data_IF_522683536542
#
_entry.id   IF_522683536542
#
_cell.length_a   1.000
_cell.length_b   1.000
_cell.length_c   1.000
_cell.angle_alpha   90.00
_cell.angle_beta   90.00
_cell.angle_gamma   90.00
#
_symmetry.space_group_name_H-M   'P 1'
#
loop_
_entity.id
_entity.type
_entity.pdbx_description
1 polymer ?
#
# COMPACT_ATOMS: atom_id res chain seq x y z
N UNK A 1 19.59 8.60 -11.93
CA UNK A 1 18.33 7.46 -12.77
C UNK A 1 16.97 7.12 -11.54
N UNK A 2 17.14 6.09 -10.75
CA UNK A 2 17.09 5.52 -9.73
C UNK A 2 16.24 6.32 -8.77
N UNK A 3 17.48 7.65 -8.58
CA UNK A 3 17.00 8.38 -7.44
C UNK A 3 15.86 9.12 -8.18
N UNK A 4 15.98 9.85 -9.46
CA UNK A 4 14.90 10.36 -9.62
C UNK A 4 13.58 9.82 -9.49
N UNK A 5 13.78 8.88 -9.95
CA UNK A 5 12.60 7.66 -9.76
C UNK A 5 12.09 7.24 -8.46
N UNK A 6 12.80 6.96 -7.15
CA UNK A 6 12.39 6.99 -6.26
C UNK A 6 11.97 8.16 -5.40
N UNK A 7 11.95 9.11 -6.42
CA UNK A 7 11.69 10.38 -5.18
C UNK A 7 10.16 10.88 -6.14
N UNK A 8 9.67 10.85 -7.54
CA UNK A 8 8.56 10.76 -7.79
C UNK A 8 7.52 9.37 -7.31
N UNK A 9 8.11 8.27 -7.15
CA UNK A 9 7.13 7.80 -6.79
C UNK A 9 6.88 7.90 -5.21
N UNK A 10 7.92 8.00 -4.12
CA UNK A 10 7.64 8.03 -3.14
C UNK A 10 7.22 9.72 -2.83
N UNK A 11 6.84 10.49 -3.23
CA UNK A 11 5.61 11.72 -3.80
C UNK A 11 4.59 11.25 -3.79
N UNK A 12 4.25 10.52 -5.14
CA UNK A 12 3.00 9.76 -5.00
C UNK A 12 2.34 8.87 -4.62
N UNK A 13 2.67 8.14 -3.57
CA UNK A 13 2.66 7.25 -2.41
C UNK A 13 2.44 8.17 -1.08
N UNK A 14 3.27 8.93 -0.86
CA UNK A 14 2.80 10.71 -0.23
C UNK A 14 1.23 11.07 -0.38
N UNK A 15 1.40 11.21 -1.24
CA UNK A 15 0.10 12.37 -2.08
C UNK A 15 -1.40 11.33 -1.88
N UNK A 16 -1.24 9.81 -2.25
CA UNK A 16 -2.34 8.81 -1.99
C UNK A 16 -2.57 9.04 -0.33
N UNK A 17 -1.83 9.18 0.47
CA UNK A 17 -2.67 9.22 1.95
C UNK A 17 -3.45 10.21 2.63
N UNK A 18 -2.93 11.49 1.52
CA UNK A 18 -3.75 12.72 1.99
C UNK A 18 -4.79 12.74 0.83
N UNK A 19 -4.85 12.73 -0.12
CA UNK A 19 -5.81 12.00 -1.10
C UNK A 19 -7.24 11.62 -0.60
N UNK A 20 -6.61 10.14 0.30
CA UNK A 20 -7.30 9.65 0.76
C UNK A 20 -8.26 10.20 2.12
N UNK A 21 -7.37 10.83 2.94
CA UNK A 21 -7.55 11.83 3.89
C UNK A 21 -8.93 12.87 3.67
N UNK A 22 -8.86 13.20 2.25
CA UNK A 22 -9.52 14.27 2.28
C UNK A 22 -10.86 13.45 0.94
N UNK A 23 -10.94 12.30 0.78
CA UNK A 23 -11.55 11.96 0.05
C UNK A 23 -11.69 12.20 -1.89
N UNK A 24 -10.44 12.21 -2.15
CA UNK A 24 -10.34 12.75 -3.59
C UNK A 24 -9.87 11.79 -3.79
N UNK A 25 -11.14 10.54 -4.02
CA UNK A 25 -10.18 9.17 -4.52
C UNK A 25 -10.62 8.96 -6.21
N UNK A 26 -10.34 10.22 -6.76
CA UNK A 26 -10.37 9.71 -8.31
C UNK A 26 -8.84 10.16 -8.68
N UNK A 27 -8.22 11.37 -7.92
CA UNK A 27 -7.26 11.90 -7.44
C UNK A 27 -6.09 10.70 -7.16
N UNK A 28 -6.59 10.35 -6.26
CA UNK A 28 -5.67 9.32 -5.48
C UNK A 28 -5.89 8.11 -6.99
N UNK A 29 -6.90 7.50 -7.42
CA UNK A 29 -6.75 6.91 -8.31
C UNK A 29 -5.74 6.97 -9.79
N UNK A 30 -5.41 8.26 -9.68
CA UNK A 30 -4.61 8.70 -10.78
C UNK A 30 -3.03 8.64 -10.19
N UNK A 31 -3.15 9.51 -9.47
CA UNK A 31 -1.73 9.11 -8.28
C UNK A 31 -1.03 7.69 -8.27
N UNK A 32 -2.09 6.68 -8.13
CA UNK A 32 -1.76 5.30 -7.88
C UNK A 32 -0.98 4.48 -9.23
N UNK A 33 -2.09 4.89 -10.16
CA UNK A 33 -2.02 4.46 -11.72
C UNK A 33 -0.52 5.33 -12.60
N UNK A 34 -0.46 6.75 -12.21
CA UNK A 34 1.09 6.87 -12.49
C UNK A 34 2.09 6.35 -11.29
N UNK A 35 2.26 5.43 -10.51
CA UNK A 35 3.18 4.68 -9.76
C UNK A 35 2.98 3.33 -10.53
N UNK A 36 2.27 2.73 -10.92
CA UNK A 36 2.18 1.99 -12.00
C UNK A 36 2.94 2.11 -13.39
N UNK A 37 2.55 3.26 -13.96
CA UNK A 37 2.85 3.14 -15.40
C UNK A 37 4.17 3.73 -15.56
N UNK A 38 4.92 4.67 -14.02
CA UNK A 38 6.41 4.61 -13.95
C UNK A 38 7.47 3.17 -13.33
N UNK A 39 6.54 2.71 -12.60
CA UNK A 39 6.99 1.13 -12.58
C UNK A 39 6.88 0.33 -14.30
N UNK A 40 6.71 0.74 -14.87
CA UNK A 40 7.10 0.10 -16.72
C UNK A 40 5.44 -0.54 -17.07
N UNK A 41 4.44 -0.27 -16.21
CA UNK A 41 2.82 -1.22 -16.22
C UNK A 41 2.58 -0.47 -18.02
N UNK A 42 1.68 -1.03 -18.65
CA UNK A 42 0.68 -0.24 -19.30
C UNK A 42 -0.06 0.57 -18.87
N UNK A 43 -0.40 1.65 -20.06
CA UNK A 43 -1.73 2.65 -19.54
C UNK A 43 -2.72 1.39 -18.72
N UNK A 44 -3.33 0.71 -19.96
CA UNK A 44 -4.31 0.29 -19.31
C UNK A 44 -4.45 -0.34 -18.02
N UNK A 45 -3.08 -1.21 -17.63
CA UNK A 45 -2.98 -2.12 -16.26
C UNK A 45 -3.00 -1.00 -15.17
N UNK A 46 -2.43 0.09 -15.14
CA UNK A 46 -2.31 1.18 -14.58
C UNK A 46 -3.26 1.66 -14.26
N UNK A 47 -3.96 2.29 -14.80
CA UNK A 47 -5.37 2.62 -14.51
C UNK A 47 -6.66 1.80 -14.39
N UNK A 48 -6.22 0.48 -14.53
CA UNK A 48 -7.43 -0.24 -13.73
C UNK A 48 -6.81 -0.64 -12.32
N UNK A 49 -5.41 -0.68 -12.17
CA UNK A 49 -4.82 -0.78 -10.85
C UNK A 49 -5.14 0.15 -10.04
N UNK A 50 -5.09 1.34 -10.15
CA UNK A 50 -5.28 2.51 -9.64
C UNK A 50 -7.25 2.81 -9.20
N UNK A 51 -8.00 2.28 -10.16
CA UNK A 51 -8.78 2.45 -9.50
C UNK A 51 -9.30 1.19 -8.40
N UNK A 52 -8.68 -0.07 -8.69
CA UNK A 52 -8.71 -1.06 -8.27
C UNK A 52 -8.29 -0.70 -6.65
N UNK A 53 -7.22 0.37 -6.90
CA UNK A 53 -6.62 0.79 -5.48
C UNK A 53 -7.66 1.24 -5.00
N UNK A 54 -8.09 2.34 -4.89
CA UNK A 54 -9.42 3.53 -4.79
C UNK A 54 -10.25 2.73 -3.98
N UNK A 55 -10.79 1.85 -4.82
CA UNK A 55 -11.77 1.38 -4.49
C UNK A 55 -11.30 -0.12 -3.19
N UNK A 56 -10.40 -0.10 -3.06
CA UNK A 56 -10.01 -0.97 -2.07
C UNK A 56 -10.09 0.36 -0.81
N UNK A 57 -9.54 1.53 -0.90
CA UNK A 57 -9.51 2.44 0.19
C UNK A 57 -10.71 2.83 0.61
N UNK A 58 -11.76 2.73 -0.38
CA UNK A 58 -13.50 3.16 -0.07
C UNK A 58 -14.37 2.08 1.47
N UNK A 59 -13.45 0.87 0.40
CA UNK A 59 -14.26 -0.30 1.16
C UNK A 59 -13.45 -0.28 2.69
N UNK A 60 -12.13 -0.19 2.93
CA UNK A 60 -11.75 0.20 4.44
C UNK A 60 -12.37 1.08 5.17
N UNK A 61 -13.00 2.47 4.33
CA UNK A 61 -14.02 3.39 5.06
C UNK A 61 -14.86 3.02 5.52
N UNK A 62 -15.38 2.51 4.69
CA UNK A 62 -16.73 1.62 4.96
C UNK A 62 -16.87 0.20 6.07
N UNK A 63 -15.74 -0.24 6.36
CA UNK A 63 -15.22 -1.00 7.21
C UNK A 63 -15.37 -0.48 8.56
N UNK A 64 -14.84 0.64 8.48
CA UNK A 64 -14.80 2.03 9.41
C UNK A 64 -15.64 2.18 10.22
N UNK A 65 -16.81 2.57 9.40
CA UNK A 65 -17.80 2.76 9.33
C UNK A 65 -18.36 1.57 10.22
N UNK A 66 -18.80 0.41 9.82
CA UNK A 66 -19.47 -0.47 10.07
C UNK A 66 -18.88 -1.22 11.92
N UNK A 67 -17.52 -0.67 12.43
CA UNK A 67 -16.54 -1.15 13.24
C UNK A 67 -17.07 -0.05 14.21
N UNK A 68 -17.41 1.18 14.19
CA UNK A 68 -17.91 2.45 14.54
C UNK A 68 -19.13 2.27 15.13
N UNK A 69 -20.62 1.35 14.21
CA UNK A 69 -21.37 0.85 14.09
C UNK A 69 -21.62 -0.29 15.04
N UNK A 70 -20.25 -1.13 15.08
CA UNK A 70 -20.55 -2.33 16.18
C UNK A 70 -21.10 -3.75 15.70
N UNK A 71 -21.27 -3.54 14.45
CA UNK A 71 -21.51 -4.57 13.32
C UNK A 71 -20.46 -5.17 13.14
N UNK A 72 -19.80 -6.08 13.19
CA UNK A 72 -18.28 -6.48 12.89
C UNK A 72 -18.38 -7.54 12.04
N UNK A 73 -19.34 -8.32 11.94
CA UNK A 73 -19.61 -9.32 10.67
C UNK A 73 -19.35 -8.44 9.32
N UNK A 74 -19.97 -6.98 9.19
CA UNK A 74 -20.29 -6.41 8.47
C UNK A 74 -18.49 -5.80 7.78
N UNK A 75 -17.76 -5.57 9.03
CA UNK A 75 -16.42 -4.92 9.20
C UNK A 75 -15.39 -5.82 8.18
N UNK A 76 -15.77 -7.37 8.86
CA UNK A 76 -14.75 -8.39 8.08
C UNK A 76 -15.44 -8.74 6.94
N UNK A 77 -16.78 -8.49 6.36
CA UNK A 77 -17.16 -8.68 5.30
C UNK A 77 -16.66 -7.57 4.29
N UNK A 78 -16.28 -5.70 4.54
CA UNK A 78 -15.91 -5.39 3.41
C UNK A 78 -14.61 -5.19 3.69
N UNK A 79 -13.60 -5.75 4.68
CA UNK A 79 -11.90 -6.45 4.48
C UNK A 79 -11.81 -7.45 3.69
N UNK A 80 -12.82 -8.57 3.79
CA UNK A 80 -12.78 -9.36 2.51
C UNK A 80 -13.05 -8.81 1.29
N UNK A 81 -13.65 -7.75 0.57
CA UNK A 81 -13.67 -7.02 -0.26
C UNK A 81 -12.27 -6.22 -0.83
N UNK A 82 -12.07 -5.80 0.39
CA UNK A 82 -10.80 -4.86 -0.15
C UNK A 82 -9.56 -5.88 -0.69
N UNK A 83 -9.25 -7.17 0.31
CA UNK A 83 -8.44 -8.48 -0.34
C UNK A 83 -8.60 -8.81 -1.70
N UNK A 84 -9.77 -8.71 -2.22
CA UNK A 84 -10.47 -8.80 -2.98
C UNK A 84 -10.09 -8.34 -4.06
N UNK A 85 -10.53 -7.02 -4.20
CA UNK A 85 -9.63 -6.03 -5.11
C UNK A 85 -8.18 -5.83 -4.87
N UNK A 86 -7.50 -6.08 -3.96
CA UNK A 86 -6.13 -6.15 -3.99
C UNK A 86 -5.78 -7.06 -4.57
N UNK A 87 -6.73 -8.67 -4.69
CA UNK A 87 -6.19 -9.86 -5.53
C UNK A 87 -6.62 -9.37 -6.99
N UNK A 88 -7.08 -8.94 -7.54
CA UNK A 88 -7.66 -7.96 -8.95
C UNK A 88 -6.51 -7.32 -9.06
N UNK A 89 -5.31 -6.88 -8.42
CA UNK A 89 -4.50 -5.64 -8.50
C UNK A 89 -3.58 -6.77 -9.03
N UNK A 90 -3.32 -7.76 -8.13
CA UNK A 90 -1.99 -8.58 -8.38
C UNK A 90 -2.52 -9.32 -9.99
N UNK A 91 -3.67 -9.63 -10.29
CA UNK A 91 -3.88 -10.27 -11.05
C UNK A 91 -3.44 -9.63 -12.11
N UNK A 92 -4.15 -8.12 -12.30
CA UNK A 92 -3.53 -7.26 -13.20
C UNK A 92 -2.24 -6.96 -13.62
N UNK A 93 -1.21 -7.10 -12.39
CA UNK A 93 0.22 -6.67 -12.59
C UNK A 93 0.93 -8.65 -12.93
N UNK A 94 0.31 -9.33 -12.58
CA UNK A 94 0.85 -10.73 -12.56
C UNK A 94 1.70 -10.93 -11.80
N UNK A 95 1.50 -10.69 -10.95
CA UNK A 95 2.04 -11.02 -9.98
C UNK A 95 2.04 -12.78 -9.36
N UNK A 96 3.07 -13.31 -9.20
CA UNK A 96 3.39 -14.59 -8.79
C UNK A 96 2.84 -15.50 -7.83
N UNK A 97 3.05 -14.71 -6.63
CA UNK A 97 2.87 -15.11 -5.60
C UNK A 97 1.58 -13.73 -4.91
N UNK A 98 0.75 -14.12 -4.14
CA UNK A 98 -0.42 -13.50 -3.18
C UNK A 98 -0.22 -12.60 -1.90
N UNK A 99 -0.08 -11.24 -2.17
CA UNK A 99 0.80 -10.58 -0.72
C UNK A 99 -0.94 -9.81 -0.31
N UNK A 100 -1.42 -9.85 -1.14
CA UNK A 100 -3.41 -9.03 -0.32
C UNK A 100 -3.75 -9.74 0.98
N UNK A 101 -3.36 -10.76 0.99
CA UNK A 101 -4.10 -10.84 2.22
C UNK A 101 -3.55 -10.41 3.74
N UNK A 102 -2.27 -10.26 3.05
CA UNK A 102 -0.74 -9.45 4.37
C UNK A 102 -1.54 -8.06 4.37
N UNK A 103 -2.00 -7.32 3.55
CA UNK A 103 -2.20 -5.89 3.17
C UNK A 103 -3.20 -5.71 3.65
N UNK A 104 -4.36 -6.25 3.34
CA UNK A 104 -5.75 -6.43 3.78
C UNK A 104 -5.60 -6.00 5.68
N UNK A 105 -4.87 -7.86 6.07
CA UNK A 105 -4.62 -7.35 7.10
C UNK A 105 -4.14 -6.61 8.28
N UNK A 106 -2.78 -5.56 7.70
CA UNK A 106 -2.27 -5.22 8.04
C UNK A 106 -3.19 -3.64 8.32
N UNK A 107 -3.77 -3.30 7.35
CA UNK A 107 -5.26 -2.31 7.59
C UNK A 107 -5.73 -1.97 8.45
N UNK A 108 -6.71 -3.74 8.67
CA UNK A 108 -7.50 -4.19 9.75
C UNK A 108 -6.90 -4.14 11.01
N UNK A 109 -5.91 -4.28 11.17
CA UNK A 109 -5.18 -4.18 12.60
C UNK A 109 -4.51 -3.02 13.09
N UNK A 110 -3.86 -2.25 11.58
CA UNK A 110 -3.34 -1.03 12.20
C UNK A 110 -4.76 -0.09 13.13
N UNK A 111 -6.29 -0.04 12.12
CA UNK A 111 -7.36 0.44 12.60
C UNK A 111 -7.64 -0.21 14.31
N UNK A 112 -7.55 -1.29 13.83
CA UNK A 112 -7.70 -1.73 15.45
C UNK A 112 -6.59 -1.71 16.65
N UNK A 113 -5.40 -1.12 16.41
CA UNK A 113 -4.43 -0.71 17.03
C UNK A 113 -3.63 -1.65 17.41
N UNK A 114 -3.68 -3.15 16.74
CA UNK A 114 -3.07 -4.27 17.32
C UNK A 114 -1.56 -4.44 16.53
N UNK A 115 -0.35 -3.58 17.29
CA UNK A 115 0.67 -3.02 16.87
C UNK A 115 1.31 -4.48 16.09
N UNK A 116 1.49 -5.40 16.76
CA UNK A 116 2.62 -6.36 16.72
C UNK A 116 1.74 -7.16 15.27
N UNK A 117 0.03 -7.41 15.38
CA UNK A 117 0.15 -8.32 14.35
C UNK A 117 -0.14 -7.51 12.67
N UNK A 118 0.08 -5.49 12.73
CA UNK A 118 0.36 -4.53 12.08
C UNK A 118 1.60 -5.31 11.22
N UNK A 119 2.70 -5.21 12.11
CA UNK A 119 4.15 -5.38 11.74
C UNK A 119 4.47 -6.60 10.98
N UNK A 120 3.96 -8.06 11.71
CA UNK A 120 4.12 -8.65 11.28
C UNK A 120 3.02 -9.48 9.77
N UNK A 121 2.52 -8.55 9.43
CA UNK A 121 1.37 -8.75 8.31
C UNK A 121 2.24 -7.85 7.22
N UNK A 122 2.90 -6.39 7.69
CA UNK A 122 3.56 -5.99 6.72
C UNK A 122 4.99 -6.38 6.37
N UNK A 123 5.38 -7.14 7.71
CA UNK A 123 6.63 -7.97 6.89
C UNK A 123 6.85 -8.99 6.20
N UNK A 124 5.54 -9.89 6.48
CA UNK A 124 5.00 -11.08 5.65
C UNK A 124 5.04 -10.34 3.89
N UNK A 125 4.43 -9.65 3.89
CA UNK A 125 3.88 -8.20 2.38
C UNK A 125 5.14 -8.39 1.65
N UNK A 126 6.38 -7.69 2.63
CA UNK A 126 7.24 -7.31 2.00
C UNK A 126 8.04 -8.47 1.67
N UNK A 127 8.25 -9.52 2.83
CA UNK A 127 9.45 -10.65 2.26
C UNK A 127 8.61 -11.87 1.43
N UNK A 128 7.31 -11.74 1.32
CA UNK A 128 6.98 -12.67 -0.07
C UNK A 128 6.83 -12.00 -1.29
N UNK A 129 7.02 -10.54 -1.24
CA UNK A 129 7.74 -9.96 -2.99
C UNK A 129 9.24 -9.76 -2.64
N UNK A 130 9.81 -9.66 -2.57
CA UNK A 130 11.34 -10.07 -2.02
C UNK A 130 12.03 -10.99 -2.18
N UNK A 131 11.82 -11.84 -1.34
CA UNK A 131 12.12 -12.90 -0.74
C UNK A 131 13.58 -13.17 -0.09
N UNK A 132 13.62 -14.24 0.59
CA UNK A 132 14.83 -14.58 1.54
C UNK A 132 16.03 -13.96 1.09
N UNK A 133 16.39 -13.73 -0.11
CA UNK A 133 17.76 -13.24 -0.54
C UNK A 133 18.01 -11.62 -0.39
N UNK A 134 16.73 -11.28 0.17
CA UNK A 134 16.57 -9.83 0.10
C UNK A 134 16.14 -9.28 1.89
N UNK A 135 16.59 -10.29 3.02
CA UNK A 135 15.57 -10.44 4.14
C UNK A 135 15.85 -8.50 4.53
N UNK A 136 17.14 -8.29 4.55
CA UNK A 136 17.85 -6.83 5.18
C UNK A 136 16.75 -5.78 4.19
N UNK A 137 16.42 -6.27 2.99
CA UNK A 137 15.52 -5.06 2.15
C UNK A 137 14.13 -5.16 2.75
N UNK A 138 13.53 -6.34 3.05
CA UNK A 138 12.06 -6.46 3.40
C UNK A 138 11.92 -5.76 5.10
N UNK A 139 12.81 -6.14 6.31
CA UNK A 139 12.94 -5.35 7.14
C UNK A 139 13.46 -3.78 6.98
N UNK A 140 14.19 -3.11 5.91
CA UNK A 140 13.80 -1.91 5.73
C UNK A 140 12.52 -1.53 4.99
N UNK A 141 11.96 -2.22 4.18
CA UNK A 141 10.67 -1.44 3.70
C UNK A 141 9.78 -1.79 4.97
N UNK A 142 9.48 -2.91 5.52
CA UNK A 142 8.58 -2.68 6.66
C UNK A 142 8.88 -1.45 7.46
N UNK A 143 10.24 -1.40 8.07
CA UNK A 143 10.58 -0.12 8.32
C UNK A 143 10.18 1.25 8.47
N UNK A 144 10.41 1.62 7.22
CA UNK A 144 9.99 2.84 6.27
C UNK A 144 8.50 3.18 6.58
N UNK A 145 7.36 2.13 6.06
CA UNK A 145 5.89 1.90 6.09
C UNK A 145 5.43 2.11 7.45
N UNK A 146 6.53 1.70 8.50
CA UNK A 146 5.71 1.83 9.88
C UNK A 146 5.86 3.39 10.37
N UNK A 147 7.27 3.73 9.94
CA UNK A 147 7.34 5.51 10.45
C UNK A 147 6.61 6.38 9.86
N UNK A 148 6.02 5.87 8.19
CA UNK A 148 4.81 6.66 7.79
C UNK A 148 3.94 6.88 8.82
N UNK A 149 3.64 5.54 8.97
CA UNK A 149 2.39 4.91 9.65
C UNK A 149 2.01 6.15 10.92
N UNK A 150 3.31 6.57 11.83
CA UNK A 150 3.26 6.95 12.63
C UNK A 150 3.29 8.32 12.39
N UNK A 151 3.87 9.00 11.74
CA UNK A 151 4.15 10.54 11.56
C UNK A 151 3.08 11.15 10.33
N UNK A 152 2.07 10.21 9.52
CA UNK A 152 0.82 10.69 9.14
C UNK A 152 0.08 10.97 10.18
N UNK A 153 0.21 10.04 11.26
CA UNK A 153 -1.12 10.42 12.59
C UNK A 153 -1.00 12.13 12.69
N UNK A 154 0.44 12.74 12.58
CA UNK A 154 0.79 14.20 12.93
C UNK A 154 0.64 14.94 12.16
N UNK A 155 0.37 14.66 10.77
CA UNK A 155 0.00 15.23 9.37
C UNK A 155 1.25 16.25 9.35
N UNK A 156 2.79 14.96 9.72
CA UNK A 156 3.74 15.81 9.33
C UNK A 156 4.19 15.38 7.49
N UNK A 157 3.86 16.01 6.65
CA UNK A 157 3.80 15.59 5.37
C UNK A 157 4.99 15.23 4.24
N UNK A 158 6.03 16.39 5.09
CA UNK A 158 7.74 15.83 4.64
C UNK A 158 8.31 15.12 5.25
N UNK A 159 8.38 14.19 6.45
CA UNK A 159 8.79 13.26 7.11
C UNK A 159 7.91 12.11 6.53
N UNK A 160 6.31 11.84 6.20
CA UNK A 160 6.49 11.41 5.52
C UNK A 160 6.69 10.98 4.14
N UNK A 161 6.77 11.83 3.04
CA UNK A 161 7.19 11.80 1.43
C UNK A 161 8.71 11.29 1.53
N UNK A 162 9.91 11.66 3.19
CA UNK A 162 10.96 11.83 2.89
C UNK A 162 11.27 10.08 3.41
N UNK A 163 10.29 9.48 3.85
CA UNK A 163 10.53 8.32 4.11
C UNK A 163 9.58 7.23 3.21
N UNK A 164 8.96 7.34 2.12
CA UNK A 164 8.74 7.09 1.17
C UNK A 164 9.18 7.09 0.10
N UNK A 165 10.24 8.34 0.03
CA UNK A 165 11.16 7.97 -0.97
C UNK A 165 12.42 7.17 -0.52
N UNK A 166 12.90 7.17 0.55
CA UNK A 166 13.50 6.33 1.39
C UNK A 166 12.79 4.74 0.87
N UNK A 167 11.80 4.09 1.12
CA UNK A 167 11.53 3.06 0.40
C UNK A 167 11.21 2.48 -0.72
N UNK A 168 11.05 3.88 -1.51
CA UNK A 168 11.18 3.28 -3.11
C UNK A 168 12.73 3.25 -3.29
N UNK A 169 13.55 4.30 -3.19
CA UNK A 169 14.83 3.97 -3.12
C UNK A 169 15.70 2.64 -2.36
N UNK A 170 15.43 2.25 -1.18
CA UNK A 170 15.67 0.26 -0.98
C UNK A 170 14.75 -0.41 -2.12
N UNK A 171 13.95 0.00 -2.74
CA UNK A 171 13.03 -1.42 -3.77
C UNK A 171 13.49 -1.18 -4.92
N UNK A 172 14.13 -0.12 -5.14
CA UNK A 172 14.19 -0.05 -6.97
C UNK A 172 16.41 -1.06 -6.63
N UNK A 173 16.55 -0.65 -5.56
CA UNK A 173 18.17 -1.30 -5.85
C UNK A 173 17.86 -2.77 -6.36
N UNK A 174 16.64 -3.68 -5.86
CA UNK A 174 16.71 -4.91 -5.92
C UNK A 174 16.15 -5.87 -7.30
N UNK A 175 15.05 -4.44 -7.50
CA UNK A 175 14.23 -4.94 -8.64
C UNK A 175 13.05 -5.95 -8.68
N UNK A 176 12.90 -6.31 -7.32
CA UNK A 176 12.26 -7.73 -7.37
C UNK A 176 11.37 -8.11 -8.50
N UNK A 177 10.81 -8.99 -8.22
CA UNK A 177 10.24 -9.93 -9.40
C UNK A 177 8.20 -9.20 -9.35
N UNK A 178 7.74 -8.89 -8.22
CA UNK A 178 6.77 -8.11 -8.08
C UNK A 178 7.22 -7.21 -6.99
N UNK A 179 6.31 -6.26 -7.31
CA UNK A 179 6.70 -4.63 -6.33
C UNK A 179 5.66 -5.25 -4.82
N UNK A 180 6.11 -5.31 -3.75
CA UNK A 180 5.34 -5.38 -2.29
C UNK A 180 4.23 -4.27 -2.13
N UNK A 181 4.47 -2.95 -2.96
CA UNK A 181 3.32 -1.75 -2.78
C UNK A 181 1.89 -2.50 -3.40
N UNK A 182 1.12 -2.23 -2.90
CA UNK A 182 -0.59 -2.41 -3.06
C UNK A 182 -1.65 -1.43 -3.16
N UNK A 183 -1.29 0.33 -2.48
CA UNK A 183 -1.95 0.81 -2.07
C UNK A 183 -1.12 1.47 -0.73
#
# INVERSE_FOLDING_TARGET
MNETLAATLGELQAQIYWLHDAEEFAELASAAATIYMKLGYTQQQSETVGNLISQAYQLSDDAVLAQEAGDFDKEIQFYHQVKDKLTQVETTLVYQNSIAIHQMKWWMYFRHQQKLQTIIHLFLQHFQAVGLMNLLTALKLTYFIMEICKVHKSRDTETTKHNAIKYWTELLKIKPPQYPYLG
#
